data_IF_057878782835
#
_entry.id   IF_057878782835
#
_cell.length_a   1.000
_cell.length_b   1.000
_cell.length_c   1.000
_cell.angle_alpha   90.00
_cell.angle_beta   90.00
_cell.angle_gamma   90.00
#
_symmetry.space_group_name_H-M   'P 1'
#
loop_
_entity.id
_entity.type
_entity.pdbx_description
1 polymer ?
#
# COMPACT_ATOMS: atom_id res chain seq x y z
N UNK A 1 4.29 11.97 -22.91
CA UNK A 1 5.23 11.45 -22.01
C UNK A 1 4.04 11.69 -20.28
N UNK A 2 3.62 10.86 -20.03
CA UNK A 2 2.59 11.26 -18.74
C UNK A 2 3.94 11.10 -17.79
N UNK A 3 3.12 12.05 -16.05
CA UNK A 3 3.86 12.43 -15.46
C UNK A 3 4.35 11.03 -14.26
N UNK A 4 4.99 10.62 -13.18
CA UNK A 4 5.14 9.19 -12.57
C UNK A 4 3.67 9.36 -11.78
N UNK A 5 3.36 10.09 -11.16
CA UNK A 5 2.12 10.20 -10.87
C UNK A 5 0.97 9.77 -11.30
N UNK A 6 0.54 10.23 -12.29
CA UNK A 6 0.02 9.93 -13.76
C UNK A 6 -0.15 7.94 -13.72
N UNK A 7 0.95 7.60 -13.82
CA UNK A 7 1.15 5.97 -13.84
C UNK A 7 1.18 5.59 -12.94
N UNK A 8 1.28 5.92 -11.73
CA UNK A 8 1.09 5.59 -10.37
C UNK A 8 -0.89 5.20 -10.00
N UNK A 9 -1.20 6.12 -10.37
CA UNK A 9 -2.77 6.22 -10.11
C UNK A 9 -3.64 5.84 -11.13
N UNK A 10 -2.91 4.91 -12.36
CA UNK A 10 -3.47 4.00 -13.10
C UNK A 10 -3.21 2.44 -12.45
N UNK A 11 -2.47 2.40 -11.36
CA UNK A 11 -2.76 0.96 -11.09
C UNK A 11 -3.50 0.56 -9.78
N UNK A 12 -4.19 0.06 -9.95
CA UNK A 12 -5.85 -0.23 -8.94
C UNK A 12 -5.38 -0.28 -7.74
N UNK A 13 -6.01 0.31 -6.92
CA UNK A 13 -5.63 0.76 -5.38
C UNK A 13 -4.44 1.02 -5.09
N UNK A 14 -3.69 1.89 -5.93
CA UNK A 14 -2.73 3.26 -5.71
C UNK A 14 -3.02 4.21 -5.88
N UNK A 15 -2.66 5.18 -5.42
CA UNK A 15 -3.01 6.70 -4.91
C UNK A 15 -1.58 7.41 -3.99
N UNK A 16 -1.53 8.39 -4.44
CA UNK A 16 -0.30 9.55 -3.92
C UNK A 16 -1.36 11.01 -3.51
N UNK A 17 -1.45 10.43 -2.17
CA UNK A 17 -2.11 11.50 -1.63
C UNK A 17 -1.03 12.83 -1.38
N UNK A 18 0.47 12.72 -1.28
CA UNK A 18 1.20 14.30 -1.26
C UNK A 18 2.41 13.88 -2.16
N UNK A 19 2.61 14.88 -2.94
CA UNK A 19 4.08 15.10 -3.53
C UNK A 19 4.81 16.54 -3.18
N UNK A 20 6.16 16.51 -3.42
CA UNK A 20 6.61 17.61 -2.94
C UNK A 20 7.47 17.88 -5.00
N UNK A 21 7.39 19.36 -4.35
CA UNK A 21 8.69 20.04 -5.36
C UNK A 21 9.92 19.22 -5.56
N UNK A 22 10.88 18.96 -4.47
CA UNK A 22 11.72 17.81 -4.96
C UNK A 22 11.64 16.55 -5.00
N UNK A 23 10.30 16.22 -5.87
CA UNK A 23 10.32 14.94 -6.52
C UNK A 23 10.06 13.92 -5.14
N UNK A 24 9.98 14.07 -4.15
CA UNK A 24 9.30 12.85 -2.77
C UNK A 24 8.07 12.58 -3.24
N UNK A 25 7.51 11.45 -3.56
CA UNK A 25 6.16 11.04 -3.63
C UNK A 25 5.88 10.30 -2.46
N UNK A 26 4.48 10.33 -1.42
CA UNK A 26 4.23 9.33 -0.55
C UNK A 26 2.87 8.67 -1.51
N UNK A 27 3.16 7.42 -1.62
CA UNK A 27 1.76 6.71 -2.10
C UNK A 27 1.19 5.49 -0.94
N UNK A 28 0.19 5.15 -1.11
CA UNK A 28 -0.89 4.20 -0.62
C UNK A 28 -1.10 3.10 -1.43
N UNK A 29 -0.97 2.63 -1.27
CA UNK A 29 -1.46 0.39 -1.57
C UNK A 29 -2.40 -0.18 -1.22
N UNK A 30 -3.05 -0.54 -1.81
CA UNK A 30 -3.83 -1.13 -1.09
C UNK A 30 -4.71 -2.68 -1.40
N UNK A 31 -4.83 -3.48 -0.91
CA UNK A 31 -4.98 -5.17 -1.54
C UNK A 31 -5.23 -5.88 -0.89
N UNK A 32 -5.67 -7.05 -1.08
CA UNK A 32 -6.04 -8.11 -0.37
C UNK A 32 -5.19 -8.86 0.00
N UNK A 33 -4.06 -8.82 -0.34
CA UNK A 33 -3.27 -9.88 -0.08
C UNK A 33 -1.78 -9.07 0.61
N UNK A 34 -0.66 -9.69 0.87
CA UNK A 34 0.92 -9.69 1.02
C UNK A 34 1.25 -9.36 -0.50
N UNK A 35 1.08 -10.07 -1.13
CA UNK A 35 1.81 -11.14 -2.29
C UNK A 35 1.18 -10.03 -3.64
N UNK A 36 -0.42 -9.89 -3.86
CA UNK A 36 -0.53 -7.94 -4.39
C UNK A 36 -0.14 -7.04 -4.21
N UNK A 37 0.27 -6.44 -2.54
CA UNK A 37 0.82 -5.31 -2.24
C UNK A 37 1.96 -5.77 -3.19
N UNK A 38 3.45 -6.87 -2.83
CA UNK A 38 4.28 -6.50 -3.17
C UNK A 38 4.70 -6.36 -4.80
N UNK A 39 3.97 -6.80 -5.20
CA UNK A 39 3.83 -7.19 -7.10
C UNK A 39 3.37 -5.31 -7.38
N UNK A 40 2.13 -5.29 -6.89
CA UNK A 40 2.33 -3.23 -7.32
C UNK A 40 3.14 -2.39 -6.91
N UNK A 41 4.00 -2.88 -5.68
CA UNK A 41 4.96 -1.96 -5.20
C UNK A 41 6.55 -2.19 -5.66
N UNK A 42 6.79 -3.62 -6.42
CA UNK A 42 7.66 -3.58 -8.05
C UNK A 42 7.68 -3.19 -9.08
N UNK A 43 6.31 -3.39 -9.41
CA UNK A 43 5.43 -2.34 -10.65
C UNK A 43 5.49 -0.68 -10.51
N UNK A 44 5.68 -0.57 -9.46
CA UNK A 44 5.94 1.34 -9.08
C UNK A 44 7.42 1.50 -9.14
N UNK A 45 7.92 0.72 -8.45
CA UNK A 45 9.83 0.79 -8.46
C UNK A 45 10.09 0.55 -9.27
N UNK A 46 9.82 -0.18 -11.05
CA UNK A 46 9.91 -0.13 -12.01
C UNK A 46 9.47 0.85 -12.91
N UNK A 47 8.89 1.41 -12.57
CA UNK A 47 8.41 3.07 -13.29
C UNK A 47 9.54 3.98 -13.99
N UNK A 48 9.40 3.98 -15.22
CA UNK A 48 10.47 5.29 -15.78
C UNK A 48 10.10 6.28 -14.80
N UNK A 49 11.73 7.43 -14.35
CA UNK A 49 11.36 8.11 -13.27
C UNK A 49 11.39 7.67 -12.09
N UNK A 50 11.22 6.50 -11.73
CA UNK A 50 11.21 6.72 -9.93
C UNK A 50 12.98 6.14 -9.77
N UNK A 51 13.85 6.97 -9.11
CA UNK A 51 14.86 6.75 -8.37
C UNK A 51 14.63 6.14 -7.34
N UNK A 52 14.50 5.67 -6.42
CA UNK A 52 14.14 5.20 -5.00
C UNK A 52 12.46 5.05 -4.85
N UNK A 53 12.43 3.85 -4.46
CA UNK A 53 10.98 3.45 -3.34
C UNK A 53 11.54 2.43 -2.17
N UNK A 54 10.57 3.03 -1.34
CA UNK A 54 10.52 2.32 0.34
C UNK A 54 8.93 2.27 0.45
N UNK A 55 9.14 0.60 1.18
CA UNK A 55 8.04 0.68 1.66
C UNK A 55 8.07 0.44 3.34
N UNK A 56 7.23 1.65 3.64
CA UNK A 56 6.94 2.68 5.11
C UNK A 56 6.80 1.55 6.58
N UNK A 57 5.08 0.66 5.55
CA UNK A 57 4.64 -0.30 6.72
C UNK A 57 3.71 -1.20 6.24
N UNK A 58 3.86 -2.40 7.06
CA UNK A 58 2.53 -3.30 6.93
C UNK A 58 1.54 -3.26 8.31
N UNK A 59 0.02 -2.80 8.25
CA UNK A 59 -0.94 -2.72 9.03
C UNK A 59 -1.40 -4.36 8.73
N UNK A 60 -1.20 -5.23 9.32
CA UNK A 60 -1.97 -6.42 9.46
C UNK A 60 -2.91 -5.79 10.68
N UNK A 61 -4.28 -5.76 10.14
CA UNK A 61 -5.34 -5.94 11.45
C UNK A 61 -5.57 -7.21 11.90
N UNK A 62 -4.87 -7.43 12.85
CA UNK A 62 -5.43 -8.92 13.60
C UNK A 62 -6.90 -8.63 14.17
N UNK A 63 -8.47 -9.08 13.57
CA UNK A 63 -9.44 -9.54 14.38
C UNK A 63 -8.82 -10.41 15.28
N UNK A 64 -8.97 -9.43 16.41
CA UNK A 64 -8.92 -10.51 17.92
C UNK A 64 -10.64 -11.06 17.89
N UNK A 65 -10.23 -12.22 17.67
CA UNK A 65 -11.74 -13.15 17.97
C UNK A 65 -12.45 -13.00 19.06
N UNK A 66 -13.66 -12.15 19.06
CA UNK A 66 -14.32 -11.65 20.30
C UNK A 66 -14.62 -13.23 20.72
N UNK A 67 -13.99 -13.73 21.92
CA UNK A 67 -14.37 -14.74 22.52
C UNK A 67 -15.12 -14.26 23.51
N UNK A 68 -16.43 -14.78 22.77
CA UNK A 68 -18.02 -15.36 23.29
C UNK A 68 -17.47 -16.54 24.38
N UNK A 69 -17.28 -16.08 25.48
CA UNK A 69 -17.08 -16.99 26.41
C UNK A 69 -18.86 -17.18 27.38
N UNK A 70 -19.82 -17.38 26.54
CA UNK A 70 -20.87 -17.63 26.96
C UNK A 70 -20.68 -18.41 28.39
N UNK A 71 -21.12 -18.73 29.67
CA UNK A 71 -20.49 -19.40 30.68
C UNK A 71 -20.41 -20.85 30.55
N UNK A 72 -20.30 -21.63 31.67
CA UNK A 72 -20.22 -22.99 31.92
C UNK A 72 -19.42 -22.57 33.85
N UNK A 73 -20.36 -23.19 34.75
CA UNK A 73 -20.18 -22.76 36.26
C UNK A 73 -19.36 -23.84 37.08
N UNK A 74 -18.86 -22.71 38.01
CA UNK A 74 -18.67 -23.48 39.16
C UNK A 74 -19.44 -22.86 40.09
#
# INVERSE_FOLDING_TARGET
>A
MGSVIERIEKIPGAEVPASNEVGKLVVVIEGTSRGGLLEKFEEIKALPGVLAATLVFHQVEEEEPELTLEGVGR
#
